data_IF_123407447841
#
_entry.id   IF_123407447841
#
_cell.length_a   1.000
_cell.length_b   1.000
_cell.length_c   1.000
_cell.angle_alpha   90.00
_cell.angle_beta   90.00
_cell.angle_gamma   90.00
#
_symmetry.space_group_name_H-M   'P 1'
#
loop_
_entity.id
_entity.type
_entity.pdbx_description
1 polymer ?
#
# COMPACT_ATOMS: atom_id res chain seq x y z
N UNK A 1 -2.19 22.78 -62.91
CA UNK A 1 -2.94 23.80 -61.87
C UNK A 1 -2.58 22.78 -60.78
N UNK A 2 -1.82 22.81 -59.70
CA UNK A 2 -2.15 24.13 -58.98
C UNK A 2 -3.21 24.69 -58.46
N UNK A 3 -3.26 24.45 -57.13
CA UNK A 3 -4.21 25.30 -56.21
C UNK A 3 -3.60 24.85 -55.07
N UNK A 4 -3.28 25.66 -54.34
CA UNK A 4 -2.52 25.16 -52.66
C UNK A 4 -3.15 26.24 -52.07
N UNK A 5 -2.49 25.71 -50.43
CA UNK A 5 -2.58 26.86 -49.12
C UNK A 5 -3.92 26.26 -48.32
N UNK A 6 -3.89 26.62 -47.00
CA UNK A 6 -2.92 26.47 -45.78
C UNK A 6 -4.03 26.54 -44.51
N UNK A 7 -4.15 26.59 -43.33
CA UNK A 7 -2.95 25.57 -42.54
C UNK A 7 -3.12 25.34 -41.14
N UNK A 8 -2.77 24.66 -40.40
CA UNK A 8 -2.63 24.52 -38.51
C UNK A 8 -3.86 24.63 -38.06
N UNK A 9 -3.93 24.11 -37.06
CA UNK A 9 -3.06 23.66 -35.72
C UNK A 9 -2.91 22.40 -35.12
N UNK A 10 -2.02 21.94 -34.87
CA UNK A 10 -1.86 20.49 -33.50
C UNK A 10 -0.99 20.78 -32.61
N UNK A 11 -1.53 20.59 -31.31
CA UNK A 11 -1.19 20.63 -30.38
C UNK A 11 -2.12 21.08 -28.99
N UNK A 12 -2.20 20.30 -27.87
CA UNK A 12 -1.31 19.31 -26.76
C UNK A 12 -2.42 19.16 -25.76
N UNK A 13 -2.00 17.95 -24.96
CA UNK A 13 -0.66 17.55 -24.08
C UNK A 13 -0.70 15.86 -23.82
N UNK A 14 0.11 15.43 -24.64
CA UNK A 14 -0.01 14.20 -23.40
C UNK A 14 1.73 14.52 -23.11
N UNK A 15 1.57 14.31 -21.41
CA UNK A 15 2.80 14.56 -20.82
C UNK A 15 2.65 13.69 -19.46
N UNK A 16 3.83 13.21 -19.14
CA UNK A 16 4.22 12.53 -17.63
C UNK A 16 3.67 10.81 -17.94
N UNK A 17 5.08 10.18 -19.08
CA UNK A 17 5.66 9.23 -18.91
C UNK A 17 7.07 9.25 -19.57
N UNK A 18 7.87 8.56 -18.95
CA UNK A 18 9.35 8.92 -19.07
C UNK A 18 10.24 9.89 -18.64
N UNK A 19 10.18 9.57 -16.84
CA UNK A 19 11.53 10.44 -16.34
C UNK A 19 11.33 9.51 -15.59
N UNK A 20 11.78 7.99 -15.53
CA UNK A 20 12.77 6.87 -14.63
C UNK A 20 13.95 6.97 -15.68
N UNK A 21 15.03 6.69 -14.82
CA UNK A 21 16.80 6.69 -14.79
C UNK A 21 17.03 8.04 -15.66
N UNK A 22 17.18 9.21 -15.02
CA UNK A 22 18.44 9.68 -15.19
C UNK A 22 19.39 9.77 -14.36
N UNK A 23 20.63 9.47 -14.32
CA UNK A 23 21.35 8.78 -13.38
C UNK A 23 22.46 10.29 -13.21
N UNK A 24 22.41 10.29 -11.92
CA UNK A 24 22.79 11.23 -11.01
C UNK A 24 23.98 10.73 -10.30
N UNK A 25 25.31 9.75 -10.78
CA UNK A 25 26.54 9.14 -9.78
C UNK A 25 27.32 10.44 -9.17
N UNK A 26 26.32 11.29 -8.08
CA UNK A 26 27.14 11.55 -6.94
C UNK A 26 28.56 11.58 -6.47
N UNK A 27 29.51 11.84 -7.50
CA UNK A 27 31.07 11.60 -6.71
C UNK A 27 31.10 11.61 -4.91
N UNK A 28 31.12 10.35 -4.16
CA UNK A 28 31.46 10.49 -2.95
C UNK A 28 32.93 11.44 -2.77
N UNK A 29 32.79 12.06 -1.86
CA UNK A 29 34.16 12.73 -1.22
C UNK A 29 34.53 12.12 -0.07
N UNK A 30 35.85 12.29 0.43
CA UNK A 30 36.44 11.55 1.48
C UNK A 30 36.08 11.89 2.68
N UNK A 31 35.08 12.50 3.23
CA UNK A 31 34.43 12.54 4.35
C UNK A 31 32.92 12.55 4.50
N UNK A 32 32.19 11.53 3.90
CA UNK A 32 30.59 11.29 3.60
C UNK A 32 30.77 10.12 5.50
N UNK A 33 30.69 10.65 6.46
CA UNK A 33 30.58 10.20 7.82
C UNK A 33 29.17 10.02 7.52
N UNK A 34 28.25 8.14 7.36
CA UNK A 34 27.31 8.32 7.78
C UNK A 34 26.16 8.51 8.84
N UNK A 35 25.39 9.39 9.00
CA UNK A 35 24.58 9.07 9.92
C UNK A 35 24.19 7.82 10.41
N UNK A 36 24.28 7.55 12.10
CA UNK A 36 24.25 6.03 12.34
C UNK A 36 22.40 5.88 11.61
N UNK A 37 22.92 4.39 10.66
CA UNK A 37 21.71 3.83 9.97
C UNK A 37 21.42 2.97 11.38
N UNK A 38 20.14 2.28 10.95
CA UNK A 38 19.24 1.47 11.48
C UNK A 38 19.39 0.07 10.98
N UNK A 39 20.61 -0.92 12.07
CA UNK A 39 20.58 -2.11 12.11
C UNK A 39 21.51 -3.13 11.85
N UNK A 40 22.06 -3.96 12.33
CA UNK A 40 23.15 -5.27 12.20
C UNK A 40 24.33 -4.90 12.62
N UNK A 41 24.59 -3.86 13.61
CA UNK A 41 25.92 -3.43 13.71
C UNK A 41 26.34 -3.46 15.18
N UNK A 42 25.71 -4.28 15.99
CA UNK A 42 26.10 -4.64 17.83
C UNK A 42 27.02 -5.28 18.16
N UNK A 43 26.98 -6.98 17.26
CA UNK A 43 28.12 -7.80 17.81
C UNK A 43 28.59 -8.85 16.19
N UNK A 44 28.88 -8.20 15.15
CA UNK A 44 29.45 -9.25 14.42
C UNK A 44 31.41 -9.25 13.99
N UNK A 45 31.79 -10.41 14.70
CA UNK A 45 32.76 -10.64 14.82
C UNK A 45 33.79 -10.05 13.45
N UNK A 46 35.59 -9.88 13.82
CA UNK A 46 36.40 -9.22 12.98
C UNK A 46 37.04 -9.47 11.42
N UNK A 47 36.17 -10.48 11.04
CA UNK A 47 35.57 -11.20 9.60
C UNK A 47 34.18 -9.97 9.23
N UNK A 48 33.73 -9.41 9.59
CA UNK A 48 32.54 -8.90 8.87
C UNK A 48 32.70 -7.18 8.81
N UNK A 49 33.57 -6.95 9.01
CA UNK A 49 34.08 -5.43 9.31
C UNK A 49 33.31 -4.31 8.57
N UNK A 50 32.89 -5.19 7.01
CA UNK A 50 32.31 -4.34 6.05
C UNK A 50 31.07 -4.07 6.02
N UNK A 51 30.35 -5.12 6.91
CA UNK A 51 28.51 -5.30 6.94
C UNK A 51 27.44 -3.73 7.78
N UNK A 52 28.37 -2.76 8.48
CA UNK A 52 28.13 -1.77 9.12
C UNK A 52 28.12 -0.50 7.48
N UNK A 53 28.96 -1.31 6.67
CA UNK A 53 29.07 -0.42 5.67
C UNK A 53 28.18 -0.42 4.52
N UNK A 54 27.72 -2.00 4.20
CA UNK A 54 26.85 -1.83 3.49
C UNK A 54 25.32 -2.03 4.26
N UNK A 55 25.03 -2.68 5.02
CA UNK A 55 23.27 -2.28 5.89
C UNK A 55 23.30 -1.04 6.69
N UNK A 56 24.33 0.01 7.07
CA UNK A 56 24.14 1.54 7.10
C UNK A 56 24.13 2.40 6.10
N UNK A 57 24.12 1.33 5.25
CA UNK A 57 24.09 2.17 3.81
C UNK A 57 22.80 2.95 3.11
N UNK A 58 22.61 4.16 2.67
CA UNK A 58 21.26 4.82 2.22
C UNK A 58 21.31 5.43 1.13
N UNK A 59 21.00 5.95 -0.13
CA UNK A 59 21.05 6.63 -0.53
C UNK A 59 20.07 8.10 -0.56
N UNK A 60 20.54 9.07 -1.34
CA UNK A 60 19.34 10.41 -0.96
C UNK A 60 18.17 9.98 -1.16
N UNK A 61 17.63 9.09 -1.72
CA UNK A 61 15.75 8.75 -2.03
C UNK A 61 15.95 8.13 -0.56
N UNK A 62 16.40 7.44 0.06
CA UNK A 62 16.41 6.64 1.57
C UNK A 62 16.87 4.76 0.89
N UNK A 63 16.92 4.55 0.08
CA UNK A 63 17.24 3.01 -0.58
C UNK A 63 18.66 2.84 -0.11
N UNK A 64 18.17 1.50 0.96
CA UNK A 64 19.22 0.60 1.07
C UNK A 64 20.11 -0.13 0.39
N UNK A 65 20.79 -0.52 0.36
CA UNK A 65 21.87 -2.13 -0.15
C UNK A 65 20.98 -2.86 -0.71
N UNK A 66 19.69 -3.51 0.06
CA UNK A 66 18.58 -4.48 -0.77
C UNK A 66 17.52 -3.64 -1.70
N UNK A 67 17.05 -2.36 -1.28
CA UNK A 67 16.38 -1.81 -2.38
C UNK A 67 16.96 -1.65 -3.39
N UNK A 68 18.39 -1.23 -3.16
CA UNK A 68 19.61 -0.74 -5.00
C UNK A 68 19.28 -2.57 -5.48
N UNK A 69 19.81 -3.21 -4.72
CA UNK A 69 19.78 -4.81 -5.43
C UNK A 69 18.70 -5.29 -6.48
N UNK A 70 17.31 -5.22 -5.64
CA UNK A 70 15.93 -5.02 -6.51
C UNK A 70 15.93 -4.22 -7.53
N UNK A 71 16.07 -3.10 -6.96
CA UNK A 71 15.77 -2.01 -8.76
C UNK A 71 17.00 -2.25 -9.62
N UNK A 72 18.49 -2.67 -9.51
CA UNK A 72 19.03 -3.36 -10.49
C UNK A 72 18.86 -4.89 -10.69
N UNK A 73 17.64 -5.30 -10.26
CA UNK A 73 18.06 -7.17 -10.49
C UNK A 73 18.64 -7.52 -10.25
N UNK A 74 19.55 -7.70 -9.33
CA UNK A 74 20.89 -8.00 -9.33
C UNK A 74 20.89 -9.28 -8.47
N UNK A 75 20.23 -10.00 -8.72
CA UNK A 75 19.80 -11.38 -8.22
C UNK A 75 21.07 -12.27 -6.99
N UNK A 76 22.11 -12.24 -7.69
CA UNK A 76 23.78 -12.80 -6.65
C UNK A 76 23.73 -11.85 -5.50
N UNK A 77 23.42 -10.48 -5.85
CA UNK A 77 23.84 -9.63 -4.23
C UNK A 77 22.52 -9.43 -3.38
N UNK A 78 21.16 -9.70 -4.13
CA UNK A 78 20.25 -9.94 -3.15
C UNK A 78 20.31 -11.12 -2.10
N UNK A 79 20.60 -12.28 -2.95
CA UNK A 79 20.97 -13.56 -2.34
C UNK A 79 21.80 -13.42 -1.36
N UNK A 80 23.16 -12.82 -1.09
CA UNK A 80 24.53 -12.61 -0.16
C UNK A 80 23.43 -11.72 1.11
N UNK A 81 22.42 -10.74 0.24
CA UNK A 81 22.32 -9.40 1.41
C UNK A 81 21.65 -10.92 2.37
N UNK A 82 20.16 -11.33 1.55
CA UNK A 82 19.50 -12.19 2.46
C UNK A 82 19.90 -13.23 3.00
N UNK A 83 21.06 -13.68 2.75
CA UNK A 83 22.03 -14.36 3.85
C UNK A 83 22.04 -13.95 4.90
N UNK A 84 22.16 -12.58 5.37
CA UNK A 84 22.45 -11.75 6.50
C UNK A 84 21.33 -11.44 7.19
N UNK A 85 20.49 -10.93 6.64
CA UNK A 85 18.86 -10.10 7.05
C UNK A 85 17.59 -10.76 7.02
N UNK A 86 17.84 -12.53 6.91
CA UNK A 86 16.74 -12.85 6.76
C UNK A 86 16.23 -13.16 8.19
N UNK A 87 14.95 -12.49 8.10
CA UNK A 87 14.38 -12.44 9.93
C UNK A 87 14.36 -11.55 10.67
N UNK A 88 15.16 -10.31 10.21
CA UNK A 88 15.89 -9.42 10.25
C UNK A 88 15.36 -8.10 10.20
N UNK A 89 14.95 -7.37 10.76
CA UNK A 89 13.98 -5.50 10.95
C UNK A 89 14.47 -4.72 9.44
N UNK A 90 16.00 -5.36 8.93
CA UNK A 90 16.67 -4.95 7.84
C UNK A 90 15.59 -4.80 6.41
N UNK A 91 14.26 -6.13 6.43
CA UNK A 91 13.37 -6.30 5.57
C UNK A 91 12.59 -4.90 5.38
N UNK A 92 12.11 -4.67 6.56
CA UNK A 92 10.92 -3.87 6.48
C UNK A 92 11.60 -2.01 6.53
N UNK A 93 12.53 -1.86 6.26
CA UNK A 93 12.95 -0.79 6.29
C UNK A 93 12.52 0.02 4.87
N UNK A 94 11.65 1.24 4.86
CA UNK A 94 11.20 1.70 3.74
C UNK A 94 11.97 2.93 3.48
N UNK A 95 12.05 3.25 1.91
CA UNK A 95 12.88 4.27 1.49
C UNK A 95 11.33 5.84 1.63
N UNK A 96 11.93 7.16 0.87
CA UNK A 96 11.55 8.33 1.19
C UNK A 96 9.87 8.01 0.45
N UNK A 97 9.68 7.03 -0.28
CA UNK A 97 8.35 6.64 -0.70
C UNK A 97 7.91 5.76 0.15
N UNK A 98 7.84 5.63 1.08
CA UNK A 98 7.60 4.24 1.90
C UNK A 98 7.54 2.96 1.73
N UNK A 99 8.83 2.68 0.82
CA UNK A 99 9.08 1.39 0.33
C UNK A 99 9.67 0.51 0.92
N UNK A 100 9.23 -0.57 0.98
CA UNK A 100 10.66 -1.77 1.01
C UNK A 100 10.71 -2.41 -0.18
N UNK A 101 11.51 -3.16 -0.10
CA UNK A 101 12.41 -3.71 -1.11
C UNK A 101 11.28 -4.82 -1.72
N UNK A 102 10.41 -5.19 -0.74
CA UNK A 102 9.36 -6.21 -0.95
C UNK A 102 8.23 -5.71 -2.18
N UNK A 103 7.71 -4.07 -1.85
CA UNK A 103 6.98 -2.87 -2.44
C UNK A 103 7.93 -3.18 -4.03
N UNK A 104 9.27 -2.84 -3.78
CA UNK A 104 9.46 -2.40 -5.33
C UNK A 104 9.83 -3.78 -6.43
N UNK A 105 9.68 -5.15 -5.64
CA UNK A 105 9.92 -6.50 -6.22
C UNK A 105 8.14 -6.73 -6.87
N UNK A 106 7.64 -6.33 -6.16
CA UNK A 106 6.34 -6.00 -6.88
C UNK A 106 5.97 -5.22 -8.08
N UNK A 107 6.01 -4.11 -7.85
CA UNK A 107 6.27 -2.94 -8.86
C UNK A 107 6.77 -3.27 -9.98
N UNK A 108 8.13 -4.07 -9.71
CA UNK A 108 8.74 -4.24 -10.70
C UNK A 108 8.36 -5.78 -11.61
N UNK A 109 7.52 -6.52 -10.75
CA UNK A 109 6.55 -7.90 -11.45
C UNK A 109 7.36 -9.07 -11.21
N UNK A 110 8.76 -9.02 -10.14
CA UNK A 110 9.92 -9.37 -10.47
C UNK A 110 8.99 -11.15 -9.31
N UNK A 111 8.76 -11.78 -10.07
CA UNK A 111 7.95 -13.10 -8.93
C UNK A 111 9.27 -13.82 -8.02
N UNK A 112 10.08 -14.30 -8.66
CA UNK A 112 11.36 -15.10 -8.07
C UNK A 112 11.99 -13.81 -6.61
N UNK A 113 11.75 -12.55 -6.96
CA UNK A 113 12.68 -11.52 -6.09
C UNK A 113 11.61 -11.38 -4.76
N UNK A 114 10.26 -11.33 -5.11
CA UNK A 114 8.99 -11.53 -4.29
C UNK A 114 9.13 -12.88 -3.63
N UNK A 115 9.42 -14.47 -3.95
CA UNK A 115 9.40 -15.15 -3.70
C UNK A 115 10.64 -15.37 -2.78
N UNK A 116 11.80 -14.93 -3.11
CA UNK A 116 13.06 -14.34 -2.08
C UNK A 116 12.86 -13.95 -1.27
N UNK A 117 12.31 -12.66 -1.19
CA UNK A 117 12.00 -11.68 0.12
C UNK A 117 11.11 -12.42 1.17
N UNK A 118 9.82 -12.84 0.68
CA UNK A 118 8.70 -13.34 1.10
C UNK A 118 9.54 -14.55 2.23
N UNK A 119 10.09 -15.52 1.84
CA UNK A 119 10.70 -16.53 2.60
C UNK A 119 11.69 -16.15 2.67
N UNK A 120 12.62 -14.90 3.33
CA UNK A 120 13.31 -14.44 3.84
C UNK A 120 12.95 -13.86 5.11
N UNK A 121 11.49 -13.89 5.47
CA UNK A 121 10.36 -13.00 6.20
C UNK A 121 10.29 -11.69 6.10
N UNK A 122 10.07 -11.58 4.58
CA UNK A 122 9.56 -10.00 4.95
C UNK A 122 8.20 -9.70 4.83
N UNK A 123 7.61 -8.90 5.66
CA UNK A 123 6.15 -8.57 5.75
C UNK A 123 5.36 -7.94 4.98
N UNK A 124 3.82 -8.60 4.49
CA UNK A 124 3.30 -8.64 3.69
C UNK A 124 2.31 -7.37 3.78
N UNK A 125 2.33 -6.65 5.46
CA UNK A 125 1.26 -5.62 5.52
C UNK A 125 1.93 -4.54 5.51
N UNK A 126 3.32 -4.02 5.74
CA UNK A 126 3.73 -3.29 5.29
C UNK A 126 3.02 -1.92 4.19
N UNK A 127 2.90 -0.83 4.54
CA UNK A 127 2.11 -0.39 3.80
C UNK A 127 3.02 1.16 2.95
N UNK A 128 3.16 1.21 1.83
CA UNK A 128 3.70 2.64 1.42
C UNK A 128 3.10 3.71 1.58
N UNK A 129 3.56 4.93 1.02
CA UNK A 129 3.12 6.45 1.40
C UNK A 129 1.75 6.71 1.03
N UNK A 130 1.41 6.08 -0.19
CA UNK A 130 -0.32 5.91 -0.41
C UNK A 130 -1.32 4.70 0.61
N UNK A 131 -0.68 4.01 1.24
CA UNK A 131 -1.45 3.12 2.28
C UNK A 131 -1.11 1.94 1.29
N UNK A 132 -0.20 1.55 0.50
CA UNK A 132 -0.47 0.27 -0.55
C UNK A 132 0.41 -0.57 -0.19
N UNK A 133 -0.29 -2.04 0.26
CA UNK A 133 0.93 -3.52 0.43
C UNK A 133 1.63 -3.52 -1.24
N UNK A 134 2.58 -4.37 -0.56
CA UNK A 134 3.20 -5.35 -2.19
C UNK A 134 1.78 -6.00 -3.24
N UNK A 135 0.72 -6.56 -2.40
CA UNK A 135 -0.51 -7.13 -3.15
C UNK A 135 -1.36 -5.65 -3.61
N UNK A 136 -1.39 -4.69 -3.21
CA UNK A 136 -1.82 -3.56 -3.67
C UNK A 136 -1.03 -3.12 -5.30
N UNK A 137 0.16 -3.11 -4.94
CA UNK A 137 0.82 -2.99 -6.19
C UNK A 137 0.73 -3.79 -7.32
N UNK A 138 0.74 -5.28 -6.61
CA UNK A 138 0.76 -6.68 -7.83
C UNK A 138 -0.78 -6.07 -8.52
N UNK A 139 -1.89 -5.70 -7.67
CA UNK A 139 -2.83 -5.62 -8.30
C UNK A 139 -2.55 -4.55 -9.31
N UNK A 140 -2.61 -3.34 -9.08
CA UNK A 140 -2.14 -1.98 -10.07
C UNK A 140 -1.71 -2.39 -10.79
N UNK A 141 -0.05 -3.18 -11.11
CA UNK A 141 0.64 -3.61 -12.15
C UNK A 141 0.32 -4.78 -12.84
N UNK A 142 -0.71 -5.37 -12.29
CA UNK A 142 -0.91 -6.46 -13.07
C UNK A 142 -0.58 -7.87 -12.91
N UNK A 143 0.88 -7.79 -11.80
CA UNK A 143 2.01 -8.87 -11.66
C UNK A 143 1.09 -10.51 -11.22
N UNK A 144 0.25 -11.12 -12.22
CA UNK A 144 -0.31 -12.48 -11.87
C UNK A 144 0.76 -13.03 -11.03
N UNK A 145 2.11 -13.25 -11.03
CA UNK A 145 2.90 -13.90 -10.52
C UNK A 145 3.60 -13.99 -9.42
N UNK A 146 3.83 -12.18 -9.09
CA UNK A 146 3.60 -11.93 -8.05
C UNK A 146 2.64 -12.25 -6.86
N UNK A 147 1.60 -11.87 -7.25
CA UNK A 147 0.20 -12.04 -6.64
C UNK A 147 0.09 -13.48 -5.86
N UNK A 148 0.44 -14.74 -7.12
CA UNK A 148 0.32 -16.06 -6.85
C UNK A 148 1.40 -16.35 -5.45
N UNK A 149 2.59 -15.62 -5.51
CA UNK A 149 3.64 -15.94 -4.65
C UNK A 149 2.99 -15.65 -3.55
N UNK A 150 2.41 -14.41 -3.33
CA UNK A 150 2.13 -13.78 -1.92
C UNK A 150 0.73 -14.35 -2.00
N UNK A 151 -0.37 -14.88 -2.20
CA UNK A 151 -1.68 -15.48 -1.84
C UNK A 151 -1.54 -16.83 -1.63
N UNK A 152 -0.36 -17.09 -0.52
CA UNK A 152 -0.19 -18.83 -0.56
C UNK A 152 0.47 -18.63 1.59
N UNK A 153 0.75 -19.52 1.75
CA UNK A 153 1.38 -19.87 3.21
C UNK A 153 2.98 -19.18 2.63
N UNK A 154 4.21 -18.73 3.58
CA UNK A 154 5.32 -18.62 3.60
C UNK A 154 5.77 -19.46 3.06
N UNK A 155 6.55 -19.57 1.57
CA UNK A 155 7.41 -20.30 1.57
C UNK A 155 8.66 -20.94 2.18
N UNK A 156 8.61 -21.88 2.58
CA UNK A 156 9.84 -22.48 3.73
C UNK A 156 11.51 -22.16 2.97
N UNK A 157 11.91 -21.33 3.68
CA UNK A 157 13.78 -21.30 3.27
C UNK A 157 13.94 -22.87 3.43
N UNK A 158 14.73 -23.38 2.55
CA UNK A 158 15.45 -24.97 2.63
C UNK A 158 17.03 -24.87 3.78
N UNK A 159 16.07 -25.51 4.95
CA UNK A 159 17.07 -25.48 5.97
C UNK A 159 18.22 -25.63 5.87
N UNK A 160 19.19 -25.15 5.45
CA UNK A 160 20.94 -24.85 5.74
C UNK A 160 21.53 -25.56 3.82
N UNK A 161 22.08 -24.37 3.61
CA UNK A 161 23.56 -24.20 3.41
C UNK A 161 23.98 -23.43 4.33
N UNK A 162 24.72 -24.16 5.41
CA UNK A 162 25.80 -23.19 6.65
C UNK A 162 26.43 -22.02 5.54
N UNK A 163 26.30 -21.33 5.98
CA UNK A 163 26.89 -19.84 5.74
C UNK A 163 28.20 -19.65 6.01
N UNK A 164 28.74 -20.00 4.12
CA UNK A 164 30.04 -20.37 4.21
C UNK A 164 31.06 -19.44 4.65
N UNK A 165 30.81 -18.19 4.64
CA UNK A 165 31.12 -17.21 4.83
C UNK A 165 31.43 -16.93 6.62
N UNK A 166 30.87 -17.53 7.38
CA UNK A 166 31.19 -17.50 8.52
C UNK A 166 31.87 -18.99 9.36
N UNK A 167 32.18 -20.25 8.48
CA UNK A 167 32.78 -20.90 8.33
C UNK A 167 33.93 -21.04 7.97
N UNK A 168 34.60 -19.50 7.29
CA UNK A 168 35.98 -19.55 6.67
C UNK A 168 37.03 -19.11 7.89
N UNK A 169 36.72 -19.10 8.95
CA UNK A 169 37.73 -18.68 10.15
C UNK A 169 38.10 -19.81 10.61
N UNK A 170 38.63 -21.02 10.50
CA UNK A 170 39.91 -21.81 10.82
C UNK A 170 40.82 -22.58 10.13
N UNK A 171 41.51 -22.58 10.10
CA UNK A 171 42.50 -23.17 8.70
C UNK A 171 43.89 -23.19 9.88
N UNK A 172 43.74 -24.39 10.97
CA UNK A 172 44.68 -25.16 11.70
C UNK A 172 44.76 -26.12 12.55
N UNK A 173 45.16 -27.35 11.75
CA UNK A 173 44.88 -28.96 12.24
C UNK A 173 45.46 -28.89 13.36
N UNK A 174 45.79 -30.49 13.89
CA UNK A 174 44.56 -31.21 14.33
C UNK A 174 45.53 -31.29 15.96
N UNK A 175 45.03 -31.14 17.01
CA UNK A 175 44.87 -31.64 18.43
C UNK A 175 44.01 -32.19 19.26
N UNK A 176 44.18 -33.47 19.37
CA UNK A 176 43.44 -34.23 20.89
C UNK A 176 42.96 -33.35 22.12
N UNK A 177 41.87 -33.76 22.47
CA UNK A 177 41.42 -32.86 23.81
C UNK A 177 41.21 -31.69 23.95
N UNK A 178 40.01 -31.28 23.77
CA UNK A 178 38.72 -30.83 24.91
C UNK A 178 37.82 -29.89 24.49
N UNK A 179 36.62 -30.85 24.63
CA UNK A 179 35.71 -30.34 24.89
C UNK A 179 34.92 -28.92 24.84
N UNK A 180 34.94 -28.15 23.71
CA UNK A 180 34.89 -26.97 23.91
C UNK A 180 33.30 -26.51 23.80
N UNK A 181 32.44 -26.39 24.66
CA UNK A 181 31.22 -26.33 24.66
C UNK A 181 30.36 -25.29 24.50
N UNK A 182 29.88 -25.24 23.07
CA UNK A 182 29.26 -24.49 22.60
C UNK A 182 27.94 -23.93 23.46
N UNK A 183 28.02 -23.21 24.44
CA UNK A 183 27.74 -22.37 25.20
C UNK A 183 26.53 -21.59 24.56
N UNK A 184 25.63 -21.51 23.49
CA UNK A 184 24.55 -21.19 23.49
C UNK A 184 24.04 -21.41 24.56
N UNK A 185 23.29 -20.94 25.70
CA UNK A 185 21.91 -21.06 26.53
C UNK A 185 21.08 -21.37 25.14
N UNK A 186 20.56 -23.15 25.19
CA UNK A 186 19.01 -23.16 24.67
C UNK A 186 17.98 -22.18 25.35
N UNK A 187 17.32 -21.04 24.32
CA UNK A 187 16.07 -20.10 25.13
C UNK A 187 15.27 -21.31 25.40
N UNK A 188 15.18 -21.55 26.39
CA UNK A 188 14.18 -22.00 26.66
C UNK A 188 13.06 -22.21 26.14
N UNK A 189 12.12 -23.13 25.53
CA UNK A 189 10.85 -23.59 24.68
C UNK A 189 9.72 -22.69 25.13
N UNK A 190 9.98 -21.21 25.35
CA UNK A 190 8.87 -20.12 25.63
C UNK A 190 8.11 -20.35 24.02
N UNK A 191 7.09 -21.27 24.12
CA UNK A 191 6.00 -21.67 22.31
C UNK A 191 6.46 -20.31 21.90
N UNK A 192 6.80 -20.51 20.74
CA UNK A 192 6.56 -19.94 20.05
C UNK A 192 5.34 -19.71 19.57
N UNK A 193 4.69 -18.28 19.75
CA UNK A 193 3.33 -18.70 19.20
C UNK A 193 3.16 -18.73 17.93
N UNK A 194 2.53 -20.27 17.50
CA UNK A 194 2.67 -20.28 15.93
C UNK A 194 1.94 -19.49 15.15
N UNK A 195 2.44 -18.81 14.06
CA UNK A 195 2.28 -17.95 13.16
C UNK A 195 0.92 -18.73 12.75
N UNK A 196 -0.07 -18.01 12.72
CA UNK A 196 -1.30 -18.83 12.17
C UNK A 196 -1.34 -19.18 10.73
N UNK A 197 -1.11 -20.46 10.63
CA UNK A 197 -1.55 -21.11 9.07
C UNK A 197 -2.41 -20.14 8.37
N UNK A 198 -3.01 -19.33 8.34
CA UNK A 198 -3.91 -18.33 7.62
C UNK A 198 -3.20 -17.10 7.94
N UNK A 199 -1.86 -16.18 8.11
CA UNK A 199 -1.81 -15.16 8.33
C UNK A 199 -1.59 -14.19 7.07
N UNK A 200 -1.12 -14.74 6.30
CA UNK A 200 -0.72 -14.75 4.80
C UNK A 200 -2.32 -13.76 4.28
N UNK A 201 -3.24 -14.17 5.06
CA UNK A 201 -4.75 -13.71 4.46
C UNK A 201 -4.95 -13.03 4.87
N UNK A 202 -4.76 -12.17 6.23
CA UNK A 202 -4.50 -10.83 6.50
C UNK A 202 -4.27 -9.59 5.22
N UNK A 203 -3.78 -9.95 4.56
CA UNK A 203 -3.52 -9.06 3.09
C UNK A 203 -4.92 -8.74 2.00
N UNK A 204 -5.59 -9.74 2.32
CA UNK A 204 -6.17 -9.68 1.42
C UNK A 204 -7.75 -8.81 1.87
N UNK A 205 -8.15 -8.26 2.65
CA UNK A 205 -8.77 -7.58 3.60
C UNK A 205 -8.04 -5.88 4.13
N UNK A 206 -6.88 -5.95 3.62
CA UNK A 206 -5.78 -4.54 3.76
C UNK A 206 -6.24 -3.52 3.22
N UNK A 207 -6.35 -2.16 4.02
CA UNK A 207 -6.85 -1.62 3.29
C UNK A 207 -5.64 0.00 2.82
N UNK A 208 -5.92 0.30 1.22
CA UNK A 208 -5.06 1.51 1.14
C UNK A 208 -5.85 2.57 2.11
N UNK A 209 -4.99 3.58 1.77
CA UNK A 209 -5.29 5.09 2.24
C UNK A 209 -6.90 5.82 1.68
N UNK A 210 -7.04 5.42 0.21
CA UNK A 210 -8.07 5.23 -0.13
C UNK A 210 -9.96 4.35 0.35
N UNK A 211 -8.84 3.36 1.33
CA UNK A 211 -9.90 2.46 1.61
C UNK A 211 -10.64 1.13 0.64
N UNK A 212 -9.54 1.30 -0.42
CA UNK A 212 -9.35 0.33 -1.55
C UNK A 212 -8.42 -1.05 -1.09
N UNK A 213 -9.14 -2.17 -1.19
CA UNK A 213 -8.34 -3.48 -0.71
C UNK A 213 -7.55 -4.22 -2.67
N UNK A 214 -7.12 -4.70 -1.88
CA UNK A 214 -6.71 -5.60 -3.80
C UNK A 214 -7.32 -5.81 -4.37
N UNK A 215 -8.72 -6.28 -3.89
CA UNK A 215 -9.92 -6.31 -4.79
C UNK A 215 -10.40 -5.41 -5.28
N UNK A 216 -10.78 -4.57 -4.60
CA UNK A 216 -10.87 -3.12 -5.36
C UNK A 216 -10.23 -2.65 -6.25
N UNK A 217 -8.96 -2.55 -6.11
CA UNK A 217 -7.82 -2.31 -7.00
C UNK A 217 -7.52 -3.53 -8.29
N UNK A 218 -7.85 -4.64 -8.11
CA UNK A 218 -7.77 -5.52 -9.40
C UNK A 218 -9.52 -4.90 -10.44
N UNK A 219 -10.73 -4.54 -9.65
CA UNK A 219 -11.58 -4.68 -10.04
C UNK A 219 -11.23 -3.09 -11.01
N UNK A 220 -10.84 -1.98 -10.64
CA UNK A 220 -10.84 -0.69 -11.09
C UNK A 220 -9.33 -0.89 -12.38
N UNK A 221 -8.78 -1.51 -12.18
CA UNK A 221 -8.09 -1.99 -13.49
C UNK A 221 -8.14 -2.92 -14.55
N UNK A 222 -9.52 -3.60 -14.32
CA UNK A 222 -10.34 -4.37 -15.31
C UNK A 222 -9.66 -5.67 -15.48
N UNK A 223 -8.86 -6.31 -13.86
CA UNK A 223 -7.59 -7.41 -13.97
C UNK A 223 -8.67 -8.81 -13.80
N UNK A 224 -9.41 -9.34 -14.98
CA UNK A 224 -9.82 -10.22 -14.50
C UNK A 224 -9.50 -11.78 -13.90
N UNK A 225 -7.97 -11.94 -14.39
CA UNK A 225 -6.88 -12.89 -14.12
C UNK A 225 -6.83 -12.58 -12.18
N UNK A 226 -6.14 -11.29 -11.64
CA UNK A 226 -6.29 -10.88 -10.39
C UNK A 226 -7.22 -11.05 -9.60
N UNK A 227 -8.60 -10.67 -9.84
CA UNK A 227 -9.63 -10.97 -9.38
C UNK A 227 -10.23 -12.63 -9.63
N UNK A 228 -9.75 -13.40 -9.88
CA UNK A 228 -10.03 -14.82 -9.83
C UNK A 228 -9.10 -15.26 -8.70
N UNK A 229 -7.65 -14.54 -9.08
CA UNK A 229 -6.66 -15.05 -7.82
C UNK A 229 -6.80 -14.72 -5.95
N UNK A 230 -7.32 -13.13 -6.08
CA UNK A 230 -7.92 -12.66 -5.45
C UNK A 230 -9.31 -13.72 -4.55
N UNK A 231 -10.14 -13.93 -5.44
CA UNK A 231 -11.43 -14.91 -4.80
C UNK A 231 -10.86 -16.37 -4.60
N UNK A 232 -10.30 -16.78 -5.30
CA UNK A 232 -9.51 -18.00 -5.07
C UNK A 232 -8.81 -17.97 -3.83
N UNK A 233 -8.24 -17.18 -2.98
CA UNK A 233 -7.51 -17.10 -1.98
C UNK A 233 -8.47 -16.34 -0.54
N UNK A 234 -9.24 -16.31 -1.20
CA UNK A 234 -10.60 -15.97 -0.08
C UNK A 234 -11.34 -14.55 -0.12
N UNK A 235 -10.82 -13.39 -0.60
CA UNK A 235 -11.34 -12.46 -0.52
C UNK A 235 -12.81 -12.22 -0.63
N UNK A 236 -13.11 -11.07 0.45
CA UNK A 236 -14.90 -10.55 0.46
C UNK A 236 -14.99 -10.17 -1.31
N UNK A 237 -15.93 -10.43 -1.44
CA UNK A 237 -16.61 -9.82 -3.26
C UNK A 237 -17.40 -8.95 -2.72
N UNK A 238 -18.02 -8.51 -1.59
CA UNK A 238 -19.31 -7.78 -1.12
C UNK A 238 -18.67 -6.70 0.07
N UNK A 239 -17.20 -6.64 0.14
CA UNK A 239 -16.65 -5.63 1.34
C UNK A 239 -16.64 -4.17 0.31
N UNK A 240 -17.56 -2.94 0.84
CA UNK A 240 -17.97 -1.84 0.42
C UNK A 240 -16.73 -0.85 0.30
N UNK A 241 -16.46 -0.30 -0.37
CA UNK A 241 -15.26 1.07 -0.42
C UNK A 241 -15.80 1.77 0.26
N UNK A 242 -15.04 3.16 1.65
CA UNK A 242 -15.96 3.81 2.78
C UNK A 242 -16.29 5.32 1.93
N UNK A 243 -15.75 5.36 0.84
CA UNK A 243 -16.03 6.97 -0.15
C UNK A 243 -17.42 7.29 -0.29
N UNK A 244 -18.18 6.01 -0.65
CA UNK A 244 -20.09 6.31 -1.41
C UNK A 244 -20.48 4.94 -0.72
N UNK A 245 -19.72 3.70 -0.49
CA UNK A 245 -20.10 2.20 -0.44
C UNK A 245 -20.21 1.20 -1.30
N UNK A 246 -19.45 1.98 -2.64
CA UNK A 246 -19.06 1.09 -3.34
C UNK A 246 -19.17 -0.03 -3.43
N UNK A 247 -19.72 -1.47 -3.72
CA UNK A 247 -19.37 -2.98 -3.58
C UNK A 247 -18.16 -3.38 -4.84
N UNK A 248 -17.77 -4.29 -4.82
CA UNK A 248 -16.82 -4.79 -6.04
C UNK A 248 -17.63 -5.08 -7.24
N UNK A 249 -19.18 -4.96 -7.04
CA UNK A 249 -19.90 -5.18 -8.51
C UNK A 249 -20.17 -3.72 -8.58
N UNK A 250 -20.40 -2.78 -8.11
CA UNK A 250 -20.55 -0.95 -8.37
C UNK A 250 -19.30 -0.64 -9.14
N UNK A 251 -17.73 -0.94 -8.44
CA UNK A 251 -16.78 -0.44 -9.38
C UNK A 251 -16.83 -1.20 -10.59
N UNK A 252 -17.31 -2.34 -10.51
CA UNK A 252 -17.16 -3.55 -12.27
C UNK A 252 -17.65 -2.49 -12.97
N UNK A 253 -18.90 -1.86 -12.81
CA UNK A 253 -20.11 -1.34 -13.38
C UNK A 253 -19.51 0.37 -13.84
N UNK A 254 -18.74 1.00 -12.56
CA UNK A 254 -18.13 1.75 -13.10
C UNK A 254 -16.76 1.66 -13.77
N UNK A 255 -15.99 0.53 -13.83
CA UNK A 255 -15.19 0.54 -14.72
C UNK A 255 -15.71 0.05 -16.06
N UNK A 256 -16.68 -0.39 -16.48
CA UNK A 256 -17.52 -0.89 -17.35
C UNK A 256 -16.80 -2.36 -18.29
N UNK A 257 -16.41 -2.57 -17.01
CA UNK A 257 -15.41 -4.51 -17.12
C UNK A 257 -16.57 -5.24 -17.20
N UNK A 258 -17.25 -5.80 -18.34
CA UNK A 258 -18.23 -6.70 -18.39
C UNK A 258 -17.62 -8.31 -17.67
N UNK A 259 -16.34 -8.70 -18.23
CA UNK A 259 -15.62 -9.67 -17.83
C UNK A 259 -15.61 -9.92 -16.41
N UNK A 260 -14.91 -8.93 -15.75
CA UNK A 260 -14.77 -9.04 -14.45
C UNK A 260 -16.42 -8.52 -13.60
N UNK A 261 -17.02 -7.88 -14.13
CA UNK A 261 -18.73 -8.20 -13.63
C UNK A 261 -19.34 -9.52 -13.64
N UNK A 262 -19.21 -10.63 -14.64
CA UNK A 262 -19.42 -12.02 -14.99
C UNK A 262 -18.87 -12.86 -13.92
N UNK A 263 -17.63 -12.32 -14.07
CA UNK A 263 -16.73 -13.16 -12.91
C UNK A 263 -17.13 -13.12 -11.38
N UNK A 264 -17.08 -12.03 -10.92
CA UNK A 264 -17.74 -11.57 -9.91
C UNK A 264 -19.36 -12.33 -9.27
N UNK A 265 -20.18 -12.31 -10.69
CA UNK A 265 -21.39 -12.28 -10.36
C UNK A 265 -21.65 -14.31 -10.07
N UNK A 266 -20.43 -14.92 -10.91
CA UNK A 266 -20.52 -16.12 -10.85
C UNK A 266 -19.59 -16.43 -9.78
N UNK A 267 -19.19 -15.97 -8.95
CA UNK A 267 -18.40 -16.28 -7.83
C UNK A 267 -18.86 -15.92 -6.55
N UNK A 268 -20.40 -15.71 -6.66
CA UNK A 268 -21.40 -15.50 -5.51
C UNK A 268 -21.80 -13.78 -4.92
N UNK A 269 -20.67 -12.67 -5.83
CA UNK A 269 -20.81 -11.18 -5.11
C UNK A 269 -22.73 -10.80 -5.23
N UNK A 270 -22.98 -10.10 -4.23
CA UNK A 270 -24.26 -10.14 -4.08
C UNK A 270 -24.96 -9.09 -4.89
N UNK A 271 -25.49 -9.25 -5.71
CA UNK A 271 -25.96 -7.89 -6.72
C UNK A 271 -27.51 -7.07 -6.49
N UNK A 272 -27.64 -7.41 -5.16
CA UNK A 272 -28.62 -6.58 -4.66
C UNK A 272 -27.80 -5.78 -3.33
N UNK A 273 -26.23 -5.41 -3.48
CA UNK A 273 -25.49 -4.59 -2.64
C UNK A 273 -26.41 -2.87 -3.17
N UNK A 274 -26.31 -1.96 -2.20
CA UNK A 274 -27.00 -0.67 -2.14
C UNK A 274 -25.32 0.41 -1.59
N UNK A 275 -25.17 1.21 -2.40
CA UNK A 275 -24.24 2.60 -1.94
C UNK A 275 -25.12 3.27 -1.30
N UNK A 276 -24.47 4.22 -0.55
CA UNK A 276 -25.01 5.14 0.11
C UNK A 276 -25.91 6.14 0.17
N UNK A 277 -26.06 6.22 -1.22
CA UNK A 277 -27.35 6.75 -1.63
C UNK A 277 -28.14 5.78 -2.33
N UNK A 278 -28.38 4.40 -1.76
CA UNK A 278 -29.43 3.50 -2.43
C UNK A 278 -29.47 2.63 -3.54
N UNK A 279 -28.50 2.95 -4.33
CA UNK A 279 -28.54 2.70 -5.75
C UNK A 279 -27.72 1.33 -5.85
N UNK A 280 -28.29 0.46 -6.06
CA UNK A 280 -28.06 -0.54 -6.67
C UNK A 280 -26.80 -0.73 -7.80
N UNK A 281 -26.26 -2.12 -8.09
CA UNK A 281 -25.34 -1.70 -9.22
C UNK A 281 -25.85 -1.96 -10.47
N UNK A 282 -27.06 -2.57 -10.67
CA UNK A 282 -27.84 -2.40 -11.45
C UNK A 282 -28.69 -1.08 -12.28
N UNK A 283 -29.08 -0.39 -11.04
CA UNK A 283 -28.77 1.41 -11.06
C UNK A 283 -28.00 1.66 -11.86
N UNK A 284 -26.91 1.46 -11.27
CA UNK A 284 -25.54 2.23 -11.55
C UNK A 284 -25.36 1.61 -13.65
N UNK A 285 -25.56 0.37 -13.61
CA UNK A 285 -25.45 0.31 -14.73
C UNK A 285 -26.52 0.08 -16.12
N UNK A 286 -27.36 0.75 -15.80
CA UNK A 286 -28.69 1.71 -16.47
C UNK A 286 -28.15 3.55 -16.63
N UNK A 287 -27.51 3.85 -15.98
CA UNK A 287 -26.61 4.85 -16.20
C UNK A 287 -25.39 5.13 -17.28
N UNK A 288 -25.01 3.91 -17.85
CA UNK A 288 -23.48 3.71 -18.07
C UNK A 288 -24.24 3.10 -20.00
N UNK A 289 -22.87 3.22 -20.84
CA UNK A 289 -23.08 3.08 -21.98
C UNK A 289 -23.65 1.55 -22.80
N UNK A 290 -22.67 0.42 -21.42
CA UNK A 290 -22.67 -0.77 -21.84
C UNK A 290 -23.87 -1.30 -21.37
N UNK A 291 -25.00 -2.07 -22.43
CA UNK A 291 -25.78 -2.87 -21.80
C UNK A 291 -25.93 -4.09 -21.54
N UNK A 292 -24.27 -4.47 -21.57
CA UNK A 292 -24.34 -5.92 -21.42
C UNK A 292 -24.13 -6.03 -20.30
N UNK A 293 -24.12 -5.25 -19.36
CA UNK A 293 -23.38 -4.99 -18.17
C UNK A 293 -24.92 -4.96 -17.05
N UNK A 294 -25.86 -4.49 -17.56
CA UNK A 294 -27.37 -4.64 -17.10
C UNK A 294 -27.64 -5.68 -17.04
N UNK A 295 -27.80 -6.61 -18.77
CA UNK A 295 -27.91 -7.84 -18.92
C UNK A 295 -27.46 -9.46 -18.06
N UNK A 296 -26.50 -9.08 -17.50
CA UNK A 296 -25.58 -9.64 -16.88
C UNK A 296 -26.00 -9.75 -15.53
N UNK A 297 -26.27 -8.35 -14.90
CA UNK A 297 -26.98 -8.46 -13.33
C UNK A 297 -28.17 -8.87 -13.67
N UNK A 298 -29.34 -8.64 -14.46
CA UNK A 298 -30.58 -9.35 -14.56
C UNK A 298 -30.24 -10.90 -14.65
N UNK A 299 -29.63 -10.91 -15.54
CA UNK A 299 -29.54 -12.53 -15.30
C UNK A 299 -29.11 -13.25 -13.83
N UNK A 300 -28.19 -12.94 -13.18
CA UNK A 300 -27.73 -13.21 -11.98
C UNK A 300 -29.04 -12.75 -11.13
N UNK A 301 -30.37 -12.06 -11.34
CA UNK A 301 -30.69 -11.82 -10.30
C UNK A 301 -31.00 -10.15 -9.47
N UNK A 302 -30.28 -9.58 -10.42
CA UNK A 302 -30.12 -8.03 -9.27
C UNK A 302 -31.93 -7.67 -9.29
N UNK A 303 -31.81 -6.80 -8.46
CA UNK A 303 -33.27 -6.05 -8.35
C UNK A 303 -33.45 -5.16 -8.94
N UNK A 304 -34.48 -5.01 -9.79
CA UNK A 304 -34.75 -3.65 -10.73
C UNK A 304 -34.27 -2.87 -10.00
N UNK A 305 -34.12 -1.69 -10.11
CA UNK A 305 -34.18 -0.20 -10.08
C UNK A 305 -35.59 0.47 -9.54
N UNK A 306 -35.50 0.39 -8.08
CA UNK A 306 -37.54 1.13 -7.84
C UNK A 306 -37.17 2.40 -8.74
N UNK A 307 -38.34 2.90 -8.41
CA UNK A 307 -38.72 4.19 -9.77
C UNK A 307 -38.45 4.84 -9.06
N UNK A 308 -37.08 5.52 -8.86
CA UNK A 308 -36.55 6.95 -7.86
C UNK A 308 -36.60 8.22 -9.22
N UNK A 309 -36.99 7.87 -10.45
CA UNK A 309 -37.43 9.02 -11.73
C UNK A 309 -38.73 9.51 -10.49
N UNK A 310 -38.45 10.77 -9.27
CA UNK A 310 -39.32 11.44 -8.72
C UNK A 310 -37.97 12.51 -8.79
N UNK A 311 -37.72 13.44 -9.75
CA UNK A 311 -37.36 14.64 -9.84
C UNK A 311 -37.42 15.46 -8.83
N UNK A 312 -36.92 14.95 -7.48
CA UNK A 312 -36.98 16.31 -6.54
C UNK A 312 -37.76 17.80 -7.09
N UNK A 313 -38.38 18.76 -6.87
CA UNK A 313 -38.99 19.91 -7.41
C UNK A 313 -38.16 20.80 -7.93
N UNK A 314 -37.57 20.89 -9.21
CA UNK A 314 -36.83 21.88 -9.94
C UNK A 314 -36.17 22.63 -9.50
N UNK A 315 -35.19 22.03 -9.12
CA UNK A 315 -33.74 23.56 -8.89
C UNK A 315 -33.68 24.05 -10.89
N UNK A 316 -34.63 24.75 -11.37
CA UNK A 316 -34.40 25.62 -11.92
C UNK A 316 -35.09 27.21 -12.04
N UNK A 317 -33.96 27.79 -11.75
CA UNK A 317 -34.01 28.94 -12.40
C UNK A 317 -32.65 29.52 -11.79
N UNK A 318 -31.25 29.74 -12.66
CA UNK A 318 -30.50 30.47 -12.17
C UNK A 318 -30.09 30.75 -13.82
N UNK A 319 -31.27 31.62 -14.60
CA UNK A 319 -30.76 32.38 -15.92
C UNK A 319 -30.14 33.71 -15.22
N UNK A 320 -28.73 33.52 -15.65
CA UNK A 320 -28.62 34.80 -15.61
C UNK A 320 -28.55 35.91 -16.41
N UNK A 321 -29.23 36.81 -14.91
CA UNK A 321 -30.16 38.33 -15.67
C UNK A 321 -29.22 39.40 -14.82
N UNK A 322 -28.53 40.29 -15.62
CA UNK A 322 -27.53 41.26 -15.12
C UNK A 322 -28.47 42.16 -14.65
N UNK A 323 -28.46 42.92 -13.76
CA UNK A 323 -29.00 43.94 -12.64
C UNK A 323 -27.31 44.89 -12.17
N UNK A 324 -27.43 45.56 -12.52
CA UNK A 324 -26.77 46.60 -11.81
C UNK A 324 -27.90 47.52 -11.20
N UNK A 325 -27.07 48.25 -10.21
CA UNK A 325 -27.99 49.18 -8.88
C UNK A 325 -27.74 48.93 -7.76
N UNK A 326 -27.18 49.38 -6.54
CA UNK A 326 -26.73 50.29 -6.01
C UNK A 326 -27.20 50.60 -4.78
N UNK A 327 -25.97 51.57 -4.16
CA UNK A 327 -25.70 51.95 -2.61
C UNK A 327 -26.80 51.82 -1.44
N UNK A 328 -26.35 51.39 -0.42
CA UNK A 328 -27.25 51.66 1.08
C UNK A 328 -26.63 51.26 2.13
N UNK A 329 -25.52 51.22 2.58
CA UNK A 329 -24.99 50.40 3.81
C UNK A 329 -25.86 51.60 4.78
N UNK A 330 -26.72 50.95 5.91
CA UNK A 330 -27.12 51.60 7.13
C UNK A 330 -26.33 51.43 8.40
N UNK A 331 -25.50 52.10 9.34
CA UNK A 331 -24.65 51.58 10.19
C UNK A 331 -25.41 51.15 11.15
N UNK A 332 -24.92 50.32 12.22
CA UNK A 332 -25.58 50.18 13.72
C UNK A 332 -23.87 49.97 14.06
N UNK A 333 -23.20 50.66 14.65
CA UNK A 333 -22.20 50.72 15.97
C UNK A 333 -23.06 50.43 17.16
N UNK A 334 -22.12 49.36 18.07
CA UNK A 334 -21.71 49.47 19.26
C UNK A 334 -21.79 48.26 19.87
N UNK A 335 -20.68 47.83 20.63
CA UNK A 335 -19.34 48.10 21.12
C UNK A 335 -18.78 46.32 21.34
N UNK A 336 -17.10 46.50 21.07
CA UNK A 336 -16.11 45.93 21.37
C UNK A 336 -16.41 45.05 22.79
N UNK A 337 -15.67 44.26 23.31
CA UNK A 337 -15.12 43.52 24.85
C UNK A 337 -14.66 42.16 24.85
N UNK A 338 -13.71 41.90 24.13
CA UNK A 338 -13.19 40.52 24.10
C UNK A 338 -12.97 39.55 25.38
N UNK A 339 -13.32 38.76 25.55
CA UNK A 339 -12.61 37.19 26.31
C UNK A 339 -11.62 37.63 27.32
N UNK A 340 -11.15 36.31 28.15
CA UNK A 340 -10.92 35.14 27.64
C UNK A 340 -10.83 33.56 28.78
N UNK A 341 -10.92 32.86 28.26
CA UNK A 341 -10.68 30.86 29.00
C UNK A 341 -10.29 31.31 30.20
N UNK A 342 -11.61 30.18 31.12
CA UNK A 342 -10.32 29.19 31.31
C UNK A 342 -11.65 28.27 32.62
N UNK A 343 -11.63 26.70 32.65
CA UNK A 343 -11.63 26.07 33.36
C UNK A 343 -12.42 26.64 34.65
N UNK A 344 -13.32 25.18 35.40
CA UNK A 344 -14.43 24.76 36.65
C UNK A 344 -13.47 24.80 37.45
N UNK A 345 -14.02 24.94 38.75
CA UNK A 345 -13.98 24.04 40.41
C UNK A 345 -14.55 25.02 41.16
N UNK A 346 -15.16 24.67 42.15
CA UNK A 346 -15.73 24.13 42.99
C UNK A 346 -15.71 25.35 44.49
N UNK A 347 -16.36 25.17 45.57
CA UNK A 347 -17.29 26.35 45.84
C UNK A 347 -16.64 27.14 47.27
N UNK A 348 -16.95 28.29 47.73
CA UNK A 348 -16.90 29.05 48.94
C UNK A 348 -16.60 28.38 50.40
N UNK A 349 -15.92 29.48 50.74
CA UNK A 349 -16.49 30.08 52.05
C UNK A 349 -15.78 31.07 52.93
N UNK A 350 -15.94 32.41 53.17
CA UNK A 350 -15.62 33.12 54.63
C UNK A 350 -14.29 33.58 54.64
N UNK A 351 -14.20 34.62 55.54
CA UNK A 351 -12.50 35.28 55.95
C UNK A 351 -12.54 34.93 57.21
N UNK A 352 -11.49 35.66 57.67
CA UNK A 352 -10.91 35.73 58.63
C UNK A 352 -11.56 36.81 59.22
N UNK A 353 -10.51 36.84 61.19
CA UNK A 353 -9.56 36.59 61.60
C UNK A 353 -9.15 36.63 63.09
N UNK A 354 -7.62 36.31 63.57
CA UNK A 354 -7.66 36.74 64.65
C UNK A 354 -6.80 35.36 65.07
N UNK A 355 -5.06 35.64 65.41
CA UNK A 355 -4.59 35.22 65.86
C UNK A 355 -4.20 35.43 67.71
N UNK A 356 -4.15 35.13 68.81
CA UNK A 356 -2.58 33.80 68.78
C UNK A 356 -2.20 32.89 70.30
N UNK A 357 -1.01 32.35 69.87
CA UNK A 357 -0.56 31.38 70.96
C UNK A 357 -0.26 30.25 70.64
#
# INVERSE_FOLDING_TARGET
>A
ALGAMAGVACLGKAADADEWCDSGLGSLGPDAAAPGGPGLGAELGPGLSWAPLVFGYVTEDGDTALHLAVIHRHEPFLDFLLGFAAGTEYLYLQNDLGQTALHLAAILEEASTVEKLYAAGASLLVAERGGHTALHLACRVGAHACARVLLQPRPQCPRGVPNTYLAQGSDHAPDTSHTSVALYPEPDLEQEEGESEEDWKLQLEAENYEGHTPLHVAVIHKDAEMVRLLWEAGADLNKPEPTCGRSPLHLAVEAQAADVLELLLKAGANPATRMYGGRTPLGSAMLRPNPILARLLRAHGAPEPEDEDKPGPCSSSSDSDSGDEGDEYDDIVVHSGRSPNQLPLTPASKPLPDDPI
#
